data_IF_455540105234
#
_entry.id   IF_455540105234
#
_cell.length_a   1.000
_cell.length_b   1.000
_cell.length_c   1.000
_cell.angle_alpha   90.00
_cell.angle_beta   90.00
_cell.angle_gamma   90.00
#
_symmetry.space_group_name_H-M   'P 1'
#
loop_
_entity.id
_entity.type
_entity.pdbx_description
1 polymer ?
#
# COMPACT_ATOMS: atom_id res chain seq x y z
N UNK A 1 -6.05 76.75 11.24
CA UNK A 1 -4.73 76.19 11.79
C UNK A 1 -5.31 74.36 11.58
N UNK A 2 -4.58 73.93 10.64
CA UNK A 2 -4.81 72.40 10.21
C UNK A 2 -4.06 71.82 11.26
N UNK A 3 -4.42 70.65 11.42
CA UNK A 3 -3.87 69.56 12.24
C UNK A 3 -4.55 68.12 11.87
N UNK A 4 -3.70 67.92 10.68
CA UNK A 4 -3.51 66.59 10.17
C UNK A 4 -3.21 65.09 11.04
N UNK A 5 -4.04 63.97 11.30
CA UNK A 5 -3.42 62.96 11.81
C UNK A 5 -2.97 61.78 11.12
N UNK A 6 -1.45 61.68 11.31
CA UNK A 6 -1.04 60.17 10.50
C UNK A 6 -1.03 58.78 10.98
N UNK A 7 -2.15 58.14 10.03
CA UNK A 7 -2.30 56.80 10.59
C UNK A 7 -0.76 56.13 10.32
N UNK A 8 -0.51 55.43 11.19
CA UNK A 8 0.85 54.91 10.73
C UNK A 8 0.32 53.37 10.98
N UNK A 9 0.31 52.62 9.80
CA UNK A 9 -0.01 51.00 9.14
C UNK A 9 1.05 50.25 9.60
N UNK A 10 0.82 49.87 10.28
CA UNK A 10 1.96 48.62 10.87
C UNK A 10 1.81 47.64 9.56
N UNK A 11 2.04 47.68 8.56
CA UNK A 11 2.51 46.30 7.62
C UNK A 11 3.28 45.01 8.31
N UNK A 12 2.62 44.23 8.39
CA UNK A 12 2.98 42.84 9.44
C UNK A 12 3.03 41.95 7.73
N UNK A 13 4.26 41.85 7.13
CA UNK A 13 4.90 41.17 6.19
C UNK A 13 4.45 39.58 6.16
N UNK A 14 3.44 38.94 5.58
CA UNK A 14 3.10 37.45 5.98
C UNK A 14 4.48 37.20 4.98
N UNK A 15 5.73 36.66 5.35
CA UNK A 15 6.26 35.85 4.93
C UNK A 15 5.75 34.23 4.51
N UNK A 16 5.50 34.13 3.01
CA UNK A 16 4.59 33.40 2.68
C UNK A 16 5.87 32.02 2.74
N UNK A 17 5.41 30.96 3.14
CA UNK A 17 6.35 29.75 3.45
C UNK A 17 5.56 29.17 2.08
N UNK A 18 6.86 29.10 1.28
CA UNK A 18 6.68 28.16 0.38
C UNK A 18 6.45 26.77 0.15
N UNK A 19 5.35 26.00 -0.04
CA UNK A 19 4.97 24.62 -0.04
C UNK A 19 6.25 24.19 -0.34
N UNK A 20 6.58 23.15 0.44
CA UNK A 20 7.33 22.07 0.94
C UNK A 20 7.15 21.34 -0.62
N UNK A 21 8.00 21.19 -1.43
CA UNK A 21 8.05 20.05 -2.56
C UNK A 21 7.85 19.42 -2.06
N UNK A 22 6.57 18.62 -2.16
CA UNK A 22 5.99 17.41 -1.89
C UNK A 22 7.41 16.03 -3.29
N UNK A 23 8.16 15.42 -2.27
CA UNK A 23 8.78 14.36 -2.32
C UNK A 23 8.17 13.20 -2.82
N UNK A 24 7.05 13.34 -3.81
CA UNK A 24 6.39 12.21 -3.71
C UNK A 24 6.22 10.80 -2.95
N UNK A 25 6.89 10.69 -1.89
CA UNK A 25 6.85 8.90 -0.92
C UNK A 25 5.21 9.34 -0.29
N UNK A 26 4.55 10.01 0.12
CA UNK A 26 3.35 10.31 0.54
C UNK A 26 2.42 9.76 -0.40
N UNK A 27 2.51 10.00 -1.66
CA UNK A 27 1.68 9.72 -3.05
C UNK A 27 1.24 8.08 -2.74
N UNK A 28 -0.07 7.78 -2.99
CA UNK A 28 -0.44 6.46 -3.51
C UNK A 28 -0.15 5.87 -4.80
N UNK A 29 -0.12 4.54 -4.32
CA UNK A 29 -0.14 4.02 -5.12
C UNK A 29 -0.84 4.12 -6.81
N UNK A 30 -0.04 4.13 -8.01
CA UNK A 30 -0.14 4.49 -9.29
C UNK A 30 -0.26 3.49 -10.37
N UNK A 31 -0.98 3.37 -11.26
CA UNK A 31 -1.12 2.72 -12.53
C UNK A 31 1.03 2.53 -13.30
N UNK A 32 1.47 1.68 -12.88
CA UNK A 32 2.93 1.26 -13.29
C UNK A 32 3.93 1.31 -12.34
N UNK A 33 3.47 1.41 -11.17
CA UNK A 33 4.48 1.40 -10.07
C UNK A 33 5.11 0.32 -9.77
N UNK A 34 6.30 -0.25 -9.95
CA UNK A 34 7.39 -1.10 -9.42
C UNK A 34 6.72 -1.60 -7.86
N UNK A 35 6.55 -3.01 -8.22
CA UNK A 35 7.08 -3.49 -6.70
C UNK A 35 8.24 -3.60 -5.74
N UNK A 36 8.66 -3.04 -4.81
CA UNK A 36 10.00 -3.09 -4.21
C UNK A 36 10.33 -3.42 -2.78
N UNK A 37 11.32 -3.86 -2.44
CA UNK A 37 11.30 -5.00 -1.62
C UNK A 37 11.15 -3.78 -0.59
N UNK A 38 10.43 -3.94 1.12
CA UNK A 38 9.81 -2.71 2.25
C UNK A 38 11.51 -3.01 2.98
N UNK A 39 11.74 -4.04 3.18
CA UNK A 39 12.51 -3.87 4.16
C UNK A 39 13.69 -4.95 3.80
N UNK A 40 14.89 -4.96 4.92
CA UNK A 40 16.11 -5.84 4.61
C UNK A 40 17.36 -5.15 3.28
N UNK A 41 18.33 -6.13 3.29
CA UNK A 41 19.09 -6.16 2.21
C UNK A 41 18.71 -5.64 0.76
N UNK A 42 17.44 -6.13 1.06
CA UNK A 42 16.79 -5.51 -0.81
C UNK A 42 15.73 -4.86 -0.92
N UNK A 43 16.12 -4.39 0.20
CA UNK A 43 15.31 -2.71 0.77
C UNK A 43 15.33 -1.87 -0.99
N UNK A 44 14.32 -1.45 -1.55
CA UNK A 44 13.78 -0.58 -2.75
C UNK A 44 14.45 -1.67 -4.19
N UNK A 45 15.34 -2.60 -3.81
CA UNK A 45 15.11 -3.71 -5.33
C UNK A 45 13.61 -3.98 -5.55
N UNK A 46 13.73 -4.37 -7.00
CA UNK A 46 12.08 -4.30 -7.48
C UNK A 46 12.25 -6.16 -7.01
N UNK A 47 10.79 -6.25 -6.88
CA UNK A 47 10.68 -7.62 -6.75
C UNK A 47 10.29 -8.05 -8.14
N UNK A 48 10.31 -9.40 -8.13
CA UNK A 48 10.07 -10.08 -9.48
C UNK A 48 9.16 -11.46 -8.93
N UNK A 49 8.46 -12.07 -9.84
CA UNK A 49 7.50 -13.52 -9.20
C UNK A 49 8.78 -14.26 -8.73
N UNK A 50 9.59 -14.61 -9.31
CA UNK A 50 10.67 -15.42 -8.55
C UNK A 50 11.24 -15.46 -7.45
N UNK A 51 10.62 -14.50 -6.88
CA UNK A 51 10.99 -13.80 -5.17
C UNK A 51 10.05 -14.06 -4.63
N UNK A 52 8.75 -14.65 -5.26
CA UNK A 52 7.72 -14.97 -4.31
C UNK A 52 7.24 -16.43 -3.88
N UNK A 53 7.60 -16.78 -2.94
CA UNK A 53 7.67 -18.43 -3.40
C UNK A 53 5.82 -18.85 -3.23
N UNK A 54 5.86 -20.08 -4.21
CA UNK A 54 4.01 -20.41 -4.07
C UNK A 54 3.73 -20.78 -3.09
N UNK A 55 2.50 -20.77 -3.14
CA UNK A 55 1.81 -20.89 -1.43
C UNK A 55 2.00 -19.88 -0.45
N UNK A 56 2.82 -18.81 -0.37
CA UNK A 56 3.50 -18.07 0.75
C UNK A 56 5.04 -18.36 1.57
N UNK A 57 5.11 -17.57 1.91
CA UNK A 57 4.54 -16.38 2.97
C UNK A 57 4.32 -15.03 2.13
N UNK A 58 4.35 -14.17 2.26
CA UNK A 58 3.71 -13.04 1.50
C UNK A 58 5.38 -12.51 1.83
N UNK A 59 5.67 -11.23 0.89
CA UNK A 59 6.50 -10.17 0.43
C UNK A 59 6.22 -9.08 0.71
N UNK A 60 6.68 -8.18 1.78
CA UNK A 60 5.84 -6.83 2.25
C UNK A 60 6.73 -5.99 0.86
N UNK A 61 6.07 -4.58 0.41
CA UNK A 61 6.55 -4.21 -0.29
C UNK A 61 6.46 -2.68 -0.31
N UNK A 62 6.84 -1.49 -1.02
CA UNK A 62 6.27 -0.42 -1.08
C UNK A 62 6.16 -0.45 -3.00
N UNK A 63 5.17 0.74 -3.46
CA UNK A 63 4.99 0.64 -4.99
C UNK A 63 6.40 2.13 -5.04
N UNK A 64 6.69 1.63 -6.05
CA UNK A 64 8.15 2.75 -6.42
C UNK A 64 7.26 3.21 -8.37
N UNK A 65 7.42 4.62 -8.52
CA UNK A 65 7.61 4.89 -9.32
C UNK A 65 8.65 4.48 -10.52
N UNK A 66 8.25 4.05 -11.79
CA UNK A 66 8.98 3.38 -12.88
C UNK A 66 9.97 4.51 -13.45
N UNK A 67 9.98 5.58 -13.11
CA UNK A 67 10.39 6.90 -13.97
C UNK A 67 11.42 7.09 -13.01
N UNK A 68 10.30 7.86 -11.92
CA UNK A 68 11.82 9.17 -11.09
C UNK A 68 12.08 8.27 -10.40
N UNK A 69 11.84 6.89 -10.16
CA UNK A 69 12.27 5.82 -8.88
C UNK A 69 12.15 6.56 -7.31
N UNK A 70 11.47 7.50 -7.48
CA UNK A 70 10.60 7.13 -6.03
C UNK A 70 9.98 6.18 -5.08
N UNK A 71 10.42 5.98 -4.22
CA UNK A 71 9.39 4.76 -2.95
C UNK A 71 8.53 5.54 -2.68
N UNK A 72 7.35 5.16 -3.24
CA UNK A 72 6.24 5.57 -1.96
C UNK A 72 5.90 5.26 -0.52
N UNK A 73 7.19 5.26 0.17
CA UNK A 73 7.40 4.68 1.44
C UNK A 73 7.39 5.56 2.37
N UNK A 74 6.64 7.34 2.21
CA UNK A 74 6.57 7.81 3.18
C UNK A 74 4.99 7.86 4.19
N UNK A 75 4.54 6.54 3.75
CA UNK A 75 3.30 6.86 4.85
C UNK A 75 3.13 4.93 4.67
N UNK A 76 3.40 4.18 5.67
CA UNK A 76 2.72 2.43 5.92
C UNK A 76 1.58 2.68 5.14
N UNK A 77 0.76 3.58 5.23
CA UNK A 77 -0.95 3.42 4.03
C UNK A 77 -0.18 2.92 2.77
N UNK A 78 0.91 3.01 2.43
CA UNK A 78 1.54 2.43 1.33
C UNK A 78 1.88 1.02 0.67
N UNK A 79 2.01 0.43 2.18
CA UNK A 79 2.41 -0.85 2.16
C UNK A 79 1.98 -1.72 1.52
N UNK A 80 2.29 -2.78 0.86
CA UNK A 80 2.01 -3.79 0.53
C UNK A 80 1.91 -4.86 0.81
N UNK A 81 1.40 -6.63 0.97
CA UNK A 81 1.75 -7.56 0.83
C UNK A 81 1.40 -8.53 -0.35
N UNK A 82 2.99 -8.73 -0.91
CA UNK A 82 2.45 -9.41 -1.96
C UNK A 82 2.54 -11.29 -1.91
N UNK A 83 1.43 -11.78 -2.09
CA UNK A 83 1.95 -13.44 -2.33
C UNK A 83 1.37 -14.15 -3.10
N UNK A 84 2.34 -15.26 -3.68
CA UNK A 84 2.00 -15.88 -4.86
C UNK A 84 1.65 -17.01 -4.40
N UNK A 85 -0.08 -17.65 -5.52
CA UNK A 85 -0.59 -18.78 -4.88
C UNK A 85 -0.62 -19.24 -6.28
N UNK A 86 -1.61 -20.54 -5.98
CA UNK A 86 -1.92 -21.24 -7.27
C UNK A 86 -3.29 -20.28 -7.97
N UNK A 87 -3.23 -20.27 -9.00
CA UNK A 87 -4.72 -19.33 -9.62
C UNK A 87 -5.65 -19.86 -9.61
N UNK A 88 -5.77 -21.63 -9.16
CA UNK A 88 -7.14 -22.34 -9.37
C UNK A 88 -7.75 -22.08 -8.25
N UNK A 89 -6.74 -21.96 -7.21
CA UNK A 89 -7.50 -21.38 -5.90
C UNK A 89 -8.19 -20.01 -6.12
N UNK A 90 -8.19 -19.03 -6.93
CA UNK A 90 -8.90 -17.63 -6.97
C UNK A 90 -10.05 -17.39 -7.27
N UNK A 91 -11.37 -16.68 -6.52
CA UNK A 91 -12.09 -16.37 -7.03
C UNK A 91 -12.08 -15.45 -8.09
N UNK A 92 -13.00 -15.61 -9.05
CA UNK A 92 -13.14 -14.48 -10.64
C UNK A 92 -12.79 -13.36 -10.47
N UNK A 93 -13.59 -12.62 -9.23
CA UNK A 93 -12.92 -11.28 -8.78
C UNK A 93 -11.68 -11.20 -8.25
N UNK A 94 -10.87 -12.08 -7.98
CA UNK A 94 -9.35 -11.87 -7.21
C UNK A 94 -8.30 -12.65 -8.40
N UNK A 95 -8.87 -13.23 -9.55
CA UNK A 95 -8.21 -13.90 -10.59
C UNK A 95 -8.18 -12.77 -11.90
N UNK A 96 -9.05 -11.56 -11.66
CA UNK A 96 -9.44 -10.47 -12.47
C UNK A 96 -8.44 -9.21 -12.14
N UNK A 97 -8.07 -9.64 -10.99
CA UNK A 97 -7.11 -8.68 -10.54
C UNK A 97 -5.63 -8.90 -10.21
N UNK A 98 -5.16 -10.25 -10.04
CA UNK A 98 -3.45 -10.75 -10.19
C UNK A 98 -3.00 -10.93 -11.88
N UNK A 99 -1.89 -11.19 -11.47
CA UNK A 99 -1.26 -11.45 -12.42
C UNK A 99 -0.34 -12.50 -11.83
N UNK A 100 -0.50 -13.55 -13.07
CA UNK A 100 0.95 -14.55 -12.88
C UNK A 100 0.57 -15.28 -11.79
N UNK A 101 -0.26 -15.20 -11.05
CA UNK A 101 -0.56 -16.25 -9.63
C UNK A 101 -0.19 -15.17 -8.46
N UNK A 102 0.64 -14.09 -8.86
CA UNK A 102 0.33 -13.15 -7.89
C UNK A 102 -0.87 -12.31 -7.55
N UNK A 103 -0.84 -11.84 -6.29
CA UNK A 103 -2.01 -11.14 -5.27
C UNK A 103 -1.15 -9.98 -4.53
N UNK A 104 -1.95 -8.41 -4.60
CA UNK A 104 -1.05 -7.93 -3.87
C UNK A 104 -2.59 -7.29 -2.91
N UNK A 105 -2.33 -6.73 -1.74
CA UNK A 105 -3.22 -5.97 -0.42
C UNK A 105 -2.63 -5.30 0.24
N UNK A 106 -3.24 -4.06 0.53
CA UNK A 106 -2.74 -3.36 2.06
C UNK A 106 -2.15 -4.08 2.85
N UNK A 107 -0.56 -3.65 3.50
CA UNK A 107 0.06 -4.94 4.46
C UNK A 107 -0.94 -4.13 6.00
N UNK A 108 -1.48 -3.05 6.08
CA UNK A 108 -2.56 -2.39 6.96
C UNK A 108 -3.94 -2.83 7.17
N UNK A 109 -4.14 -3.55 8.37
CA UNK A 109 -5.13 -4.04 9.57
C UNK A 109 -6.29 -3.05 9.35
N UNK A 110 -7.86 -3.44 9.17
CA UNK A 110 -8.04 -2.64 8.73
C UNK A 110 -9.07 -2.66 10.13
N UNK A 111 -8.58 -3.51 11.12
CA UNK A 111 -9.34 -3.47 12.64
C UNK A 111 -8.66 -1.91 13.35
N UNK A 112 -6.90 -2.08 13.65
CA UNK A 112 -6.37 -0.70 14.27
C UNK A 112 -5.13 -0.12 13.35
N UNK A 113 -5.34 -0.82 12.50
CA UNK A 113 -4.11 0.03 11.31
C UNK A 113 -2.89 -0.78 11.82
N UNK A 114 -2.67 -2.12 12.69
CA UNK A 114 -1.57 -2.72 12.21
C UNK A 114 -1.13 -3.07 11.38
N UNK A 115 0.45 -3.33 11.50
CA UNK A 115 0.97 -4.12 9.96
C UNK A 115 0.44 -5.71 9.74
N UNK A 116 -0.12 -6.02 8.54
CA UNK A 116 -0.65 -7.42 8.72
C UNK A 116 0.76 -7.88 8.08
N UNK A 117 1.44 -8.75 8.28
CA UNK A 117 3.53 -8.65 8.41
C UNK A 117 3.51 -10.81 8.45
N UNK A 118 2.35 -11.06 8.90
CA UNK A 118 2.81 -12.55 9.46
C UNK A 118 1.73 -13.12 8.57
N UNK A 119 2.22 -14.71 8.23
CA UNK A 119 1.83 -16.00 7.49
C UNK A 119 0.99 -16.84 8.13
N UNK A 120 0.09 -17.60 8.00
CA UNK A 120 -0.86 -18.82 8.51
C UNK A 120 -0.53 -19.49 7.75
N UNK A 121 0.54 -20.57 8.21
CA UNK A 121 1.13 -21.29 6.96
C UNK A 121 -0.62 -22.65 6.58
N UNK A 122 -1.01 -23.06 7.67
CA UNK A 122 -2.25 -24.11 7.75
C UNK A 122 -3.30 -23.58 7.25
N UNK A 123 -4.11 -22.62 6.75
CA UNK A 123 -4.76 -22.03 6.43
C UNK A 123 -4.53 -21.27 4.77
N UNK A 124 -2.91 -20.55 4.85
CA UNK A 124 -2.52 -20.18 4.13
C UNK A 124 -3.14 -18.57 3.69
N UNK A 125 -3.53 -18.40 4.77
CA UNK A 125 -3.55 -16.45 4.90
C UNK A 125 -3.05 -15.77 5.68
N UNK A 126 -3.20 -14.68 4.70
CA UNK A 126 -2.36 -13.31 5.78
C UNK A 126 -3.03 -12.79 6.85
N UNK A 127 -1.90 -12.78 7.81
CA UNK A 127 -1.87 -12.58 9.52
C UNK A 127 -1.59 -11.50 10.21
N UNK A 128 -2.50 -10.70 11.10
CA UNK A 128 -2.15 -9.59 11.92
C UNK A 128 -2.09 -9.98 13.33
N UNK A 129 -0.88 -10.02 13.84
CA UNK A 129 -0.50 -10.25 15.50
C UNK A 129 -1.58 -10.07 16.48
N UNK A 130 -1.73 -8.52 16.27
CA UNK A 130 -2.17 -7.46 17.38
C UNK A 130 -3.53 -8.24 17.79
N UNK A 131 -4.92 -9.04 17.22
CA UNK A 131 -5.72 -9.27 17.42
C UNK A 131 -5.95 -10.57 16.84
N UNK A 132 -5.13 -10.81 16.20
CA UNK A 132 -5.50 -12.19 15.31
C UNK A 132 -6.06 -12.31 14.08
N UNK A 133 -6.67 -11.35 13.78
CA UNK A 133 -7.39 -11.01 12.54
C UNK A 133 -6.66 -11.71 11.33
N UNK A 134 -7.01 -12.46 10.25
CA UNK A 134 -7.04 -13.45 9.39
C UNK A 134 -7.42 -13.20 7.96
N UNK A 135 -6.66 -13.03 6.73
CA UNK A 135 -7.56 -12.34 5.82
C UNK A 135 -6.46 -13.61 4.67
N UNK A 136 -8.29 -13.80 3.75
CA UNK A 136 -7.74 -14.96 2.66
C UNK A 136 -7.50 -14.45 1.41
N UNK A 137 -6.10 -14.34 1.20
CA UNK A 137 -5.56 -13.68 -0.50
C UNK A 137 -6.26 -14.33 -1.65
N UNK A 138 -6.77 -15.34 -1.16
CA UNK A 138 -7.03 -16.19 -2.75
C UNK A 138 -8.83 -15.75 -2.91
N UNK A 139 -9.44 -14.77 -1.86
CA UNK A 139 -10.74 -14.65 -2.06
C UNK A 139 -10.68 -12.88 -1.20
N UNK A 140 -9.89 -12.09 -2.40
CA UNK A 140 -10.17 -10.45 -2.11
C UNK A 140 -9.68 -10.05 -1.10
N UNK A 141 -8.89 -10.44 -0.07
CA UNK A 141 -8.28 -10.62 0.85
C UNK A 141 -9.28 -10.34 2.06
N UNK A 142 -10.69 -11.36 2.31
CA UNK A 142 -12.11 -11.45 2.89
C UNK A 142 -11.20 -11.91 3.98
N UNK A 143 -11.96 -11.38 5.26
CA UNK A 143 -12.13 -11.55 6.76
C UNK A 143 -12.27 -13.06 6.94
N UNK A 144 -11.84 -13.52 7.43
CA UNK A 144 -11.87 -15.41 7.48
C UNK A 144 -11.61 -15.29 9.37
N UNK A 145 -11.12 -14.53 10.10
CA UNK A 145 -11.23 -14.47 11.81
C UNK A 145 -10.74 -13.57 12.33
N UNK A 146 -10.91 -13.29 13.47
CA UNK A 146 -11.13 -12.14 14.33
C UNK A 146 -11.51 -10.86 14.27
N UNK A 147 -11.11 -9.37 14.46
CA UNK A 147 -12.03 -8.58 14.75
C UNK A 147 -11.90 -7.63 13.94
N UNK A 148 -11.22 -7.95 12.79
CA UNK A 148 -11.04 -6.93 11.57
C UNK A 148 -12.73 -6.84 10.79
N UNK A 149 -13.18 -5.60 10.91
CA UNK A 149 -14.67 -5.32 10.33
C UNK A 149 -15.17 -5.72 8.81
N UNK A 150 -13.59 -5.42 8.19
CA UNK A 150 -13.82 -5.75 6.72
C UNK A 150 -12.55 -5.85 5.97
N UNK A 151 -12.54 -6.60 4.78
CA UNK A 151 -11.27 -7.21 3.46
C UNK A 151 -10.08 -5.74 3.57
N UNK A 152 -9.36 -6.23 3.36
CA UNK A 152 -8.13 -5.90 2.90
C UNK A 152 -8.55 -5.07 1.78
N UNK A 153 -7.81 -3.71 1.21
CA UNK A 153 -8.08 -3.32 0.21
C UNK A 153 -6.97 -3.59 -0.91
N UNK A 154 -6.91 -4.46 -1.40
CA UNK A 154 -6.53 -5.05 -2.74
C UNK A 154 -6.34 -3.97 -3.89
N UNK A 155 -4.51 -4.19 -4.28
CA UNK A 155 -3.54 -3.59 -5.36
C UNK A 155 -3.84 -4.11 -6.51
N UNK A 156 -4.55 -3.93 -7.80
CA UNK A 156 -4.67 -4.28 -8.75
C UNK A 156 -3.35 -4.61 -9.49
N UNK A 157 -2.89 -5.44 -9.85
CA UNK A 157 -1.68 -5.96 -10.49
C UNK A 157 -1.96 -6.38 -12.09
N UNK A 158 -0.98 -6.12 -13.24
CA UNK A 158 -0.67 -6.39 -14.53
C UNK A 158 0.80 -7.41 -14.69
N UNK A 159 0.48 -8.09 -15.55
CA UNK A 159 1.91 -8.81 -16.16
C UNK A 159 2.56 -7.62 -17.28
N UNK A 160 3.85 -6.87 -17.15
CA UNK A 160 4.70 -6.59 -17.97
C UNK A 160 5.77 -7.04 -18.23
N UNK A 161 6.12 -7.58 -19.56
CA UNK A 161 7.61 -8.04 -19.72
C UNK A 161 7.85 -9.22 -18.66
N UNK A 162 7.37 -9.88 -17.85
CA UNK A 162 7.14 -10.79 -17.43
C UNK A 162 7.38 -10.40 -15.63
N UNK A 163 7.88 -9.05 -15.54
CA UNK A 163 7.17 -8.30 -14.26
C UNK A 163 5.68 -8.18 -13.79
N UNK A 164 5.47 -7.78 -12.44
CA UNK A 164 4.49 -7.26 -11.75
C UNK A 164 4.28 -6.39 -11.87
N UNK A 165 3.77 -5.14 -11.84
CA UNK A 165 2.90 -3.72 -12.14
C UNK A 165 1.83 -3.75 -11.38
N UNK A 166 1.76 -2.78 -10.56
CA UNK A 166 0.48 -1.78 -9.82
C UNK A 166 -0.51 -1.58 -11.68
N UNK A 167 -1.27 -2.09 -11.37
CA UNK A 167 -2.45 -1.74 -12.62
C UNK A 167 -3.52 -0.67 -12.48
N UNK A 168 -3.62 -0.02 -10.86
CA UNK A 168 -4.17 0.83 -10.57
C UNK A 168 -3.62 1.10 -8.83
N UNK A 169 -4.29 1.62 -8.66
CA UNK A 169 -4.34 2.28 -6.99
C UNK A 169 -4.80 1.56 -6.42
N UNK A 170 -5.34 0.92 -5.11
CA UNK A 170 -6.08 0.13 -4.05
C UNK A 170 -7.40 0.49 -4.44
N UNK A 171 -8.03 -0.73 -4.45
CA UNK A 171 -9.44 -1.24 -4.82
C UNK A 171 -10.61 -1.09 -3.26
N UNK A 172 -10.43 0.12 -2.50
CA UNK A 172 -11.08 0.36 -1.40
C UNK A 172 -10.47 0.67 -0.36
N UNK A 173 -10.86 1.12 0.93
CA UNK A 173 -10.25 2.01 2.06
C UNK A 173 -8.97 1.13 2.22
N UNK A 174 -7.85 2.14 2.59
CA UNK A 174 -6.75 1.29 3.34
C UNK A 174 -6.55 1.41 4.90
N UNK A 175 -5.88 0.55 5.73
CA UNK A 175 -6.01 0.95 7.26
C UNK A 175 -7.90 0.92 8.08
N UNK A 176 -7.24 1.14 8.98
CA UNK A 176 -8.37 1.31 9.95
C UNK A 176 -9.48 2.34 9.11
N UNK A 177 -10.97 2.40 10.14
CA UNK A 177 -11.77 3.36 9.84
C UNK A 177 -11.47 4.52 11.08
N UNK A 178 -11.65 5.85 10.52
CA UNK A 178 -11.48 6.92 11.80
C UNK A 178 -12.77 7.45 11.94
N UNK A 179 -13.16 7.43 13.13
CA UNK A 179 -14.47 7.77 13.64
C UNK A 179 -14.20 9.47 13.56
#
# INVERSE_FOLDING_TARGET
MLTGALSLGLGLTFRGVAPAAENGKETRPRKGDRLVFAYGERAGQVIVPADLPPGGPQQLAFPMDPVTKVVRDGSLLNQVALVRLDPSQFTEETRAQAAGGVVAYSAVCTHEGCPVSMWHKASKTLFCACHASRFDPADRGRVVDGPAPRRLAMLPLQAVDGDVVAAAGFTGRVGRETK
#
